data_IF_924762472799
#
_entry.id   IF_924762472799
#
_cell.length_a   1.000
_cell.length_b   1.000
_cell.length_c   1.000
_cell.angle_alpha   90.00
_cell.angle_beta   90.00
_cell.angle_gamma   90.00
#
_symmetry.space_group_name_H-M   'P 1'
#
loop_
_entity.id
_entity.type
_entity.pdbx_description
1 polymer ?
#
# COMPACT_ATOMS: atom_id res chain seq x y z
N UNK A 1 -8.70 -34.12 -14.00
CA UNK A 1 -9.27 -33.42 -13.26
C UNK A 1 -8.36 -32.23 -13.18
N UNK A 2 -9.34 -30.80 -13.76
CA UNK A 2 -8.42 -30.07 -13.92
C UNK A 2 -8.35 -29.14 -12.72
N UNK A 3 -7.10 -28.82 -12.77
CA UNK A 3 -6.44 -28.63 -10.82
C UNK A 3 -6.60 -27.21 -10.80
N UNK A 4 -7.85 -26.55 -10.96
CA UNK A 4 -7.86 -25.20 -11.18
C UNK A 4 -7.15 -24.65 -9.66
N UNK A 5 -6.43 -23.62 -9.89
CA UNK A 5 -5.97 -22.87 -9.00
C UNK A 5 -6.63 -21.52 -8.52
N UNK A 6 -7.20 -21.70 -7.35
CA UNK A 6 -7.94 -20.54 -6.71
C UNK A 6 -6.38 -19.95 -5.93
N UNK A 7 -6.18 -18.54 -6.24
CA UNK A 7 -5.25 -17.84 -5.34
C UNK A 7 -5.77 -16.93 -5.01
N UNK A 8 -5.39 -16.97 -3.39
CA UNK A 8 -6.03 -15.88 -2.46
C UNK A 8 -4.72 -14.79 -2.50
N UNK A 9 -5.51 -13.70 -2.90
CA UNK A 9 -4.79 -12.47 -2.98
C UNK A 9 -5.08 -11.21 -1.62
N UNK A 10 -3.89 -11.06 -0.90
CA UNK A 10 -4.25 -10.24 -0.20
C UNK A 10 -3.13 -8.54 0.11
N UNK A 11 -3.29 -7.46 0.05
CA UNK A 11 -2.42 -6.54 0.20
C UNK A 11 -2.94 -5.04 1.03
N UNK A 12 -2.46 -3.68 1.83
CA UNK A 12 -2.77 -2.87 2.58
C UNK A 12 -3.15 -1.79 1.48
N UNK A 13 -4.02 -1.58 1.87
CA UNK A 13 -5.05 0.16 1.13
C UNK A 13 -3.56 0.64 1.16
N UNK A 14 -2.84 1.18 1.70
CA UNK A 14 -1.45 1.96 1.45
C UNK A 14 -0.13 1.97 0.76
N UNK A 15 -0.50 0.24 -0.15
CA UNK A 15 -0.06 -0.36 -1.33
C UNK A 15 -0.81 -0.12 -2.39
N UNK A 16 -0.01 1.03 -3.46
CA UNK A 16 -0.51 1.96 -4.30
C UNK A 16 0.18 1.39 -5.69
N UNK A 17 1.19 0.70 -5.98
CA UNK A 17 1.68 0.15 -6.83
C UNK A 17 1.19 -0.80 -8.00
N UNK A 18 0.66 -0.71 -8.58
CA UNK A 18 -0.57 -1.54 -9.89
C UNK A 18 0.60 -2.52 -10.43
N UNK A 19 1.79 -1.91 -10.60
CA UNK A 19 2.40 -2.35 -11.82
C UNK A 19 3.18 -3.46 -10.81
N UNK A 20 3.84 -3.60 -9.77
CA UNK A 20 4.36 -4.51 -8.63
C UNK A 20 3.18 -6.22 -8.57
N UNK A 21 1.72 -5.19 -7.98
CA UNK A 21 0.97 -6.41 -8.18
C UNK A 21 0.99 -7.41 -9.39
N UNK A 22 0.49 -6.67 -10.55
CA UNK A 22 0.37 -7.27 -11.85
C UNK A 22 2.11 -8.10 -12.33
N UNK A 23 3.16 -7.79 -11.90
CA UNK A 23 4.07 -8.03 -11.96
C UNK A 23 4.58 -9.85 -11.35
N UNK A 24 4.29 -9.16 -9.95
CA UNK A 24 3.93 -10.62 -9.02
C UNK A 24 2.68 -11.42 -9.21
N UNK A 25 1.21 -11.32 -9.27
CA UNK A 25 1.05 -12.12 -9.90
C UNK A 25 1.01 -12.66 -11.00
N UNK A 26 1.56 -12.20 -12.30
CA UNK A 26 1.39 -12.91 -13.43
C UNK A 26 2.46 -13.77 -13.26
N UNK A 27 3.57 -13.98 -12.44
CA UNK A 27 4.35 -14.68 -11.99
C UNK A 27 3.59 -16.41 -11.98
N UNK A 28 2.84 -16.22 -11.02
CA UNK A 28 2.26 -17.25 -10.45
C UNK A 28 0.70 -17.43 -11.61
N UNK A 29 0.15 -16.73 -12.15
CA UNK A 29 -0.77 -17.45 -12.90
C UNK A 29 -0.31 -17.81 -13.75
N UNK A 30 0.97 -17.52 -14.74
CA UNK A 30 1.24 -18.09 -15.82
C UNK A 30 2.04 -19.36 -15.73
N UNK A 31 2.25 -19.73 -14.99
CA UNK A 31 2.66 -21.45 -14.02
C UNK A 31 1.28 -22.10 -14.27
N UNK A 32 0.23 -22.17 -14.50
CA UNK A 32 -1.05 -22.91 -14.72
C UNK A 32 -2.12 -22.40 -15.29
N UNK A 33 -2.29 -23.90 -16.20
CA UNK A 33 -3.51 -23.69 -16.88
C UNK A 33 -4.90 -22.88 -17.00
N UNK A 34 -5.29 -22.85 -15.14
CA UNK A 34 -6.63 -22.59 -15.06
C UNK A 34 -6.27 -22.53 -13.72
N UNK A 35 -6.84 -20.46 -13.87
CA UNK A 35 -6.33 -19.70 -12.19
C UNK A 35 -7.59 -19.33 -12.14
N UNK A 36 -7.97 -19.21 -10.93
CA UNK A 36 -9.31 -18.22 -10.38
C UNK A 36 -8.49 -17.09 -9.02
N UNK A 37 -8.57 -16.00 -8.90
CA UNK A 37 -8.61 -15.08 -8.14
C UNK A 37 -9.16 -14.88 -7.22
N UNK A 38 -8.99 -14.80 -5.77
CA UNK A 38 -9.92 -14.83 -4.75
C UNK A 38 -8.87 -13.59 -3.55
N UNK A 39 -9.87 -12.36 -3.27
CA UNK A 39 -9.81 -11.82 -2.54
C UNK A 39 -10.32 -11.44 -0.91
N UNK A 40 -10.41 -10.92 -0.01
CA UNK A 40 -11.05 -10.67 1.16
C UNK A 40 -11.96 -9.15 1.27
N UNK A 41 -10.43 -8.46 0.94
CA UNK A 41 -10.94 -7.04 0.21
C UNK A 41 -10.08 -6.60 -1.18
N UNK A 42 -10.20 -5.70 -1.90
CA UNK A 42 -9.50 -5.26 -2.92
C UNK A 42 -9.74 -3.36 -3.17
N UNK A 43 -8.93 -3.55 -1.82
CA UNK A 43 -9.10 -1.66 -1.34
C UNK A 43 -8.88 -0.69 -2.24
N UNK A 44 -8.14 -1.01 -3.56
CA UNK A 44 -7.38 -0.12 -4.69
C UNK A 44 -8.02 -0.93 -6.01
N UNK A 45 -9.16 -1.97 -5.58
CA UNK A 45 -9.70 -2.16 -7.06
C UNK A 45 -8.27 -2.90 -7.92
N UNK A 46 -6.68 -3.58 -7.71
CA UNK A 46 -5.83 -4.18 -8.49
C UNK A 46 -6.26 -5.44 -8.41
N UNK A 47 -7.08 -6.45 -8.03
CA UNK A 47 -6.96 -7.50 -8.17
C UNK A 47 -8.39 -7.76 -9.25
N UNK A 48 -9.17 -6.91 -9.11
CA UNK A 48 -10.13 -6.90 -9.88
C UNK A 48 -9.96 -6.57 -11.46
N UNK A 49 -8.80 -5.27 -11.11
CA UNK A 49 -8.66 -4.92 -12.58
C UNK A 49 -7.51 -6.00 -13.33
N UNK A 50 -6.39 -6.40 -12.82
CA UNK A 50 -5.62 -7.32 -13.39
C UNK A 50 -6.53 -8.66 -13.32
N UNK A 51 -7.20 -9.35 -13.01
CA UNK A 51 -8.20 -10.10 -13.43
C UNK A 51 -9.01 -10.20 -14.77
N UNK A 52 -9.46 -8.72 -14.55
CA UNK A 52 -10.06 -8.23 -16.34
C UNK A 52 -9.31 -8.36 -17.21
N UNK A 53 -8.37 -7.93 -16.83
CA UNK A 53 -6.91 -7.55 -18.30
C UNK A 53 -6.41 -8.83 -18.43
N UNK A 54 -6.17 -9.87 -17.35
CA UNK A 54 -5.94 -11.26 -18.10
C UNK A 54 -7.17 -12.50 -18.60
N UNK A 55 -8.68 -11.62 -18.29
CA UNK A 55 -9.49 -12.60 -18.40
C UNK A 55 -9.78 -13.73 -17.10
N UNK A 56 -9.64 -13.68 -15.96
CA UNK A 56 -9.09 -14.73 -14.82
C UNK A 56 -10.31 -14.34 -14.04
N UNK A 57 -11.04 -15.44 -13.96
CA UNK A 57 -12.16 -15.41 -12.67
C UNK A 57 -11.76 -14.82 -11.68
N UNK A 58 -12.59 -13.56 -10.65
CA UNK A 58 -11.96 -13.56 -9.56
C UNK A 58 -13.75 -13.36 -8.60
N UNK A 59 -13.36 -13.08 -7.49
CA UNK A 59 -14.33 -13.54 -6.57
C UNK A 59 -13.74 -12.59 -5.76
N UNK A 60 -14.86 -11.93 -4.38
CA UNK A 60 -14.59 -11.11 -3.08
C UNK A 60 -14.89 -12.41 -2.41
N UNK A 61 -14.20 -12.68 -1.13
CA UNK A 61 -14.92 -13.79 0.06
C UNK A 61 -15.44 -12.71 0.66
N UNK A 62 -16.26 -12.84 1.90
CA UNK A 62 -16.75 -12.52 2.83
C UNK A 62 -16.09 -12.62 4.07
N UNK A 63 -15.22 -13.37 4.13
CA UNK A 63 -14.36 -13.63 5.64
C UNK A 63 -13.37 -14.84 5.56
N UNK A 64 -12.68 -14.60 6.38
CA UNK A 64 -11.04 -15.01 6.46
C UNK A 64 -11.27 -16.79 6.38
N UNK A 65 -12.67 -17.71 6.81
CA UNK A 65 -12.52 -18.87 6.79
C UNK A 65 -12.61 -19.15 5.43
N UNK A 66 -13.67 -18.86 4.48
CA UNK A 66 -13.88 -18.85 3.26
C UNK A 66 -12.61 -18.86 2.46
N UNK A 67 -12.32 -17.40 2.54
CA UNK A 67 -11.27 -17.41 1.88
C UNK A 67 -10.10 -18.38 2.05
N UNK A 68 -9.66 -19.09 3.40
CA UNK A 68 -8.61 -20.36 3.26
C UNK A 68 -9.57 -21.72 2.90
N UNK A 69 -10.54 -22.22 3.08
CA UNK A 69 -11.41 -23.00 2.52
C UNK A 69 -11.10 -22.73 1.00
N UNK A 70 -11.32 -21.51 0.26
CA UNK A 70 -11.16 -21.60 -1.16
C UNK A 70 -9.86 -21.57 -1.71
N UNK A 71 -8.90 -21.02 -1.14
CA UNK A 71 -7.63 -21.02 -1.53
C UNK A 71 -6.75 -22.40 -1.62
N UNK A 72 -6.09 -22.37 -2.87
CA UNK A 72 -4.60 -23.47 -2.99
C UNK A 72 -3.62 -22.99 -3.17
N UNK A 73 -3.51 -21.69 -3.16
CA UNK A 73 -2.12 -21.09 -2.65
C UNK A 73 -2.70 -19.55 -2.31
N UNK A 74 -1.54 -18.77 -1.87
CA UNK A 74 -2.57 -17.50 -1.56
C UNK A 74 -0.72 -16.19 -1.94
N UNK A 75 -1.07 -15.12 -1.93
CA UNK A 75 0.10 -14.26 -2.29
C UNK A 75 -0.12 -13.32 -1.41
N UNK A 76 0.38 -12.69 -0.37
CA UNK A 76 0.58 -11.86 0.46
C UNK A 76 1.33 -10.64 0.12
N UNK A 77 1.10 -9.55 0.03
CA UNK A 77 1.99 -8.08 -0.12
C UNK A 77 1.98 -7.44 1.40
N UNK A 78 2.92 -7.99 2.00
CA UNK A 78 2.76 -7.55 3.26
C UNK A 78 3.93 -6.54 4.00
N UNK A 79 3.85 -5.86 4.54
CA UNK A 79 4.52 -4.93 5.42
C UNK A 79 4.50 -4.83 7.06
N UNK A 80 5.22 -4.81 7.85
CA UNK A 80 5.34 -4.50 9.38
C UNK A 80 4.11 -6.05 10.07
N UNK A 81 4.09 -7.15 9.45
CA UNK A 81 3.44 -8.53 9.74
C UNK A 81 1.93 -7.71 9.63
N UNK A 82 1.47 -6.89 9.09
CA UNK A 82 -0.14 -6.79 8.87
C UNK A 82 -1.04 -7.93 8.44
N UNK A 83 -0.62 -9.23 8.33
CA UNK A 83 -1.40 -10.11 8.06
C UNK A 83 -0.70 -11.64 8.69
N UNK A 84 -0.09 -11.41 9.40
CA UNK A 84 0.02 -12.55 10.28
C UNK A 84 -0.78 -13.42 10.93
N UNK A 85 -2.11 -13.24 11.28
CA UNK A 85 -3.07 -14.04 11.69
C UNK A 85 -3.43 -15.03 10.41
N UNK A 86 -3.70 -14.40 8.62
CA UNK A 86 -4.00 -14.32 8.12
C UNK A 86 -3.14 -15.76 7.57
N UNK A 87 -2.02 -15.33 7.77
CA UNK A 87 -0.51 -15.92 6.98
C UNK A 87 -0.37 -17.23 7.86
N UNK A 88 -0.73 -17.19 9.45
CA UNK A 88 -0.61 -18.35 10.79
C UNK A 88 -1.83 -18.80 9.95
N UNK A 89 -3.04 -18.61 9.71
CA UNK A 89 -4.32 -19.82 9.37
C UNK A 89 -3.76 -20.40 8.28
N UNK A 90 -3.33 -19.45 7.17
CA UNK A 90 -2.95 -20.17 5.83
C UNK A 90 -2.09 -21.67 5.87
N UNK A 91 -1.00 -21.30 6.68
CA UNK A 91 -0.07 -22.29 7.15
C UNK A 91 -1.08 -23.52 8.11
N UNK A 92 -1.36 -23.11 9.06
CA UNK A 92 -2.59 -24.77 9.73
C UNK A 92 -3.35 -25.05 8.44
N UNK A 93 -3.59 -24.58 7.56
CA UNK A 93 -4.24 -25.09 6.26
C UNK A 93 -3.03 -26.25 5.32
N UNK A 94 -2.23 -25.61 5.43
CA UNK A 94 -1.13 -25.93 5.05
C UNK A 94 -0.97 -25.93 3.03
N UNK A 95 -1.75 -24.27 3.25
CA UNK A 95 -1.86 -23.52 1.95
C UNK A 95 -0.38 -22.81 1.61
N UNK A 96 0.23 -23.16 0.38
CA UNK A 96 1.46 -22.84 -0.02
C UNK A 96 0.97 -21.52 -0.01
N UNK A 97 2.30 -20.38 0.69
CA UNK A 97 1.86 -18.84 0.81
C UNK A 97 2.95 -18.51 -0.01
N UNK A 98 2.99 -17.22 -0.70
CA UNK A 98 3.83 -16.48 -0.79
C UNK A 98 4.02 -15.43 -0.11
N UNK A 99 4.50 -14.52 0.57
CA UNK A 99 5.04 -13.29 1.17
C UNK A 99 5.78 -12.44 0.09
N UNK A 100 5.15 -11.62 -0.52
CA UNK A 100 5.72 -10.19 -1.19
C UNK A 100 6.06 -8.83 -0.04
N UNK A 101 7.24 -8.99 0.14
CA UNK A 101 7.17 -8.26 1.24
C UNK A 101 7.30 -6.60 0.81
N UNK A 102 6.52 -5.54 1.59
CA UNK A 102 6.82 -4.17 1.14
C UNK A 102 7.53 -3.12 1.90
N UNK A 103 7.42 -2.33 1.77
CA UNK A 103 8.36 -1.17 2.01
C UNK A 103 7.20 0.44 2.11
N UNK A 104 6.16 0.13 3.73
CA UNK A 104 5.23 0.97 2.69
C UNK A 104 5.67 2.35 3.76
N UNK A 105 5.54 3.38 3.38
CA UNK A 105 5.55 4.78 4.38
C UNK A 105 4.52 4.82 4.65
N UNK A 106 4.01 5.00 5.97
CA UNK A 106 3.09 4.87 6.69
C UNK A 106 2.83 6.29 7.56
N UNK A 107 1.79 7.13 7.89
CA UNK A 107 1.26 8.08 8.46
C UNK A 107 1.00 8.08 10.09
N UNK A 108 1.50 8.83 10.95
CA UNK A 108 0.79 8.89 12.30
C UNK A 108 0.45 9.98 13.12
N UNK A 109 -0.19 10.06 14.51
CA UNK A 109 -0.07 10.99 14.99
C UNK A 109 0.77 11.20 16.01
N UNK A 110 2.05 12.28 15.76
CA UNK A 110 2.77 12.05 17.03
C UNK A 110 1.77 12.90 18.06
N UNK A 111 0.99 13.44 18.25
CA UNK A 111 0.51 13.98 19.61
C UNK A 111 -0.20 12.93 20.20
N UNK A 112 -0.64 12.16 19.80
CA UNK A 112 -0.71 10.41 20.25
C UNK A 112 -0.13 9.68 21.16
N UNK A 113 1.40 10.25 20.46
CA UNK A 113 2.14 9.40 21.05
C UNK A 113 2.65 7.87 20.39
N UNK A 114 1.94 7.71 18.98
CA UNK A 114 2.30 6.65 18.25
C UNK A 114 4.06 7.09 18.02
N UNK A 115 4.50 5.40 17.82
CA UNK A 115 6.02 5.58 17.74
C UNK A 115 6.00 5.93 15.99
N UNK A 116 7.40 6.48 15.75
CA UNK A 116 7.51 7.11 14.28
C UNK A 116 8.99 7.38 13.97
N UNK A 117 10.17 6.93 12.77
CA UNK A 117 10.63 7.15 12.76
C UNK A 117 10.85 8.72 12.69
N UNK A 118 10.51 9.49 11.70
CA UNK A 118 10.75 10.74 11.33
C UNK A 118 9.41 11.81 11.25
N UNK A 119 10.04 12.89 12.12
CA UNK A 119 9.09 13.98 11.90
C UNK A 119 8.76 14.86 11.35
N UNK A 120 7.26 14.95 9.91
CA UNK A 120 7.16 15.36 9.05
C UNK A 120 6.42 17.17 9.03
N UNK A 121 5.91 17.64 10.81
CA UNK A 121 5.65 18.54 10.89
C UNK A 121 6.30 19.90 10.17
N UNK A 122 6.24 20.90 10.53
CA UNK A 122 6.27 22.30 10.43
C UNK A 122 7.64 22.72 10.92
N UNK A 123 8.26 23.40 9.91
CA UNK A 123 10.07 23.76 10.36
C UNK A 123 10.67 22.51 10.12
N UNK A 124 10.36 21.66 9.60
CA UNK A 124 11.20 20.50 8.67
C UNK A 124 11.30 21.00 7.57
N UNK A 125 12.19 20.39 6.72
CA UNK A 125 12.03 19.82 4.99
C UNK A 125 10.88 19.78 4.43
N UNK A 126 10.43 19.08 5.09
CA UNK A 126 8.96 18.00 5.04
C UNK A 126 7.30 19.10 5.81
N UNK A 127 7.71 19.85 6.27
CA UNK A 127 6.69 20.71 6.26
C UNK A 127 5.99 21.37 5.45
N UNK A 128 4.41 21.20 5.51
CA UNK A 128 3.74 22.00 4.32
C UNK A 128 4.00 23.44 4.76
N UNK A 129 4.51 24.15 3.50
CA UNK A 129 4.12 25.37 3.75
C UNK A 129 3.02 26.56 4.34
N UNK A 130 2.06 25.80 3.42
CA UNK A 130 0.74 26.46 3.59
C UNK A 130 0.06 26.23 5.50
N UNK A 131 -0.95 27.48 5.15
CA UNK A 131 -1.57 27.54 6.78
C UNK A 131 -2.78 27.65 6.82
N UNK A 132 -3.46 26.27 7.22
CA UNK A 132 -4.92 26.57 7.45
C UNK A 132 -5.47 28.20 8.14
N UNK A 133 -6.96 28.52 7.38
CA UNK A 133 -7.23 30.18 7.61
C UNK A 133 -6.67 30.84 6.77
N UNK A 134 -5.12 30.67 6.86
CA UNK A 134 -4.47 31.80 6.07
C UNK A 134 -4.57 31.42 4.40
N UNK A 135 -4.33 30.41 3.80
CA UNK A 135 -3.96 30.33 3.16
C UNK A 135 -4.91 28.97 2.44
N UNK A 136 -5.92 29.43 2.72
CA UNK A 136 -7.32 28.06 2.50
C UNK A 136 -7.94 27.35 3.83
N UNK A 137 -8.85 26.24 3.49
CA UNK A 137 -8.69 25.31 4.36
C UNK A 137 -7.99 24.41 4.12
N UNK A 138 -8.70 22.64 5.09
CA UNK A 138 -7.74 22.11 5.28
C UNK A 138 -7.21 21.11 3.92
N UNK A 139 -8.37 21.07 3.10
CA UNK A 139 -8.20 19.96 1.54
C UNK A 139 -7.49 21.37 0.64
N UNK A 140 -7.76 22.29 0.85
CA UNK A 140 -6.93 23.51 -0.21
C UNK A 140 -5.35 23.78 0.69
N UNK A 141 -4.87 23.31 1.58
CA UNK A 141 -3.28 23.70 1.81
C UNK A 141 -2.79 22.08 1.55
N UNK A 142 -3.09 21.06 1.97
CA UNK A 142 -2.79 20.11 0.88
C UNK A 142 -2.78 19.94 0.02
N UNK A 143 -3.92 20.46 -1.20
CA UNK A 143 -3.62 20.52 -2.25
C UNK A 143 -3.09 21.38 -3.01
N UNK A 144 -2.71 22.63 -2.49
CA UNK A 144 -1.41 23.60 -2.79
C UNK A 144 -0.14 22.72 -2.53
N UNK A 145 0.17 21.82 -1.27
CA UNK A 145 1.25 21.31 -1.07
C UNK A 145 1.71 20.21 -1.93
N UNK A 146 0.61 19.39 -2.43
CA UNK A 146 0.83 18.50 -3.42
C UNK A 146 1.23 19.05 -4.55
N UNK A 147 0.26 20.08 -5.01
CA UNK A 147 0.75 20.73 -6.52
C UNK A 147 2.50 20.90 -6.54
N UNK A 148 2.56 22.13 -5.34
CA UNK A 148 4.20 22.06 -5.03
C UNK A 148 5.17 20.51 -5.10
N UNK A 149 4.83 20.15 -3.97
CA UNK A 149 5.62 19.08 -4.22
C UNK A 149 5.53 17.79 -5.54
N UNK A 150 4.77 17.62 -6.26
CA UNK A 150 4.90 17.22 -7.38
C UNK A 150 5.76 17.96 -8.48
N UNK A 151 5.74 19.11 -8.55
CA UNK A 151 6.05 20.17 -9.43
C UNK A 151 8.07 20.50 -8.70
N UNK A 152 8.56 19.99 -8.19
CA UNK A 152 9.89 20.12 -7.02
C UNK A 152 9.67 21.39 -6.45
N UNK A 153 8.90 22.35 -6.05
CA UNK A 153 8.83 24.21 -5.65
C UNK A 153 8.87 23.67 -4.21
N UNK A 154 9.04 22.93 -3.30
CA UNK A 154 8.93 22.65 -1.56
C UNK A 154 10.47 22.45 -1.63
N UNK A 155 11.24 23.03 0.12
CA UNK A 155 12.47 22.27 -0.15
C UNK A 155 13.12 20.91 -0.29
N UNK A 156 11.95 20.22 0.35
CA UNK A 156 11.83 18.23 0.06
C UNK A 156 12.35 18.28 -0.98
N UNK A 157 12.44 19.31 -2.05
CA UNK A 157 12.57 18.84 -3.69
C UNK A 157 14.15 19.04 -4.01
N UNK A 158 14.86 19.64 -2.86
CA UNK A 158 16.41 19.80 -3.29
C UNK A 158 16.77 18.49 -2.88
N UNK A 159 17.87 18.34 -3.68
CA UNK A 159 18.64 16.45 -3.59
C UNK A 159 16.84 15.34 -3.21
N UNK A 160 15.89 15.87 -4.07
CA UNK A 160 14.90 15.16 -4.19
C UNK A 160 15.50 13.22 -3.62
N UNK A 161 15.53 12.71 -4.75
CA UNK A 161 15.72 11.59 -4.46
C UNK A 161 16.55 11.15 -2.95
N UNK A 162 17.67 11.57 -2.89
CA UNK A 162 18.12 11.26 -1.39
C UNK A 162 17.19 12.10 -0.22
N UNK A 163 16.35 12.38 -0.38
CA UNK A 163 15.48 13.02 1.08
C UNK A 163 14.19 12.12 0.93
N UNK A 164 13.63 11.75 -0.16
CA UNK A 164 12.71 10.74 -0.50
C UNK A 164 13.25 9.85 0.48
N UNK A 165 15.10 8.83 -0.04
CA UNK A 165 15.17 7.79 0.89
C UNK A 165 15.04 7.62 1.99
N UNK A 166 15.15 9.15 2.42
CA UNK A 166 15.28 9.05 4.31
C UNK A 166 13.76 8.77 4.69
N UNK A 167 13.25 9.14 4.09
CA UNK A 167 11.46 8.60 4.63
C UNK A 167 10.72 6.77 3.80
N UNK A 168 11.10 6.68 3.04
CA UNK A 168 11.29 5.38 1.97
C UNK A 168 10.96 4.24 3.30
N UNK A 169 9.56 3.51 3.02
CA UNK A 169 9.30 2.40 4.22
C UNK A 169 9.43 3.52 5.75
N UNK A 170 9.20 4.21 6.14
CA UNK A 170 9.52 4.90 7.46
C UNK A 170 8.08 4.95 7.99
N UNK A 171 7.63 4.95 8.99
CA UNK A 171 6.70 5.68 10.01
C UNK A 171 6.87 7.02 9.84
N UNK A 172 6.46 7.83 9.45
CA UNK A 172 6.29 9.67 9.41
C UNK A 172 5.16 10.04 10.03
N UNK A 173 5.37 10.97 11.24
CA UNK A 173 4.96 11.93 12.13
C UNK A 173 4.41 13.33 11.83
N UNK A 174 2.96 13.32 12.17
CA UNK A 174 2.45 14.57 11.46
C UNK A 174 1.43 14.91 12.96
N UNK A 175 1.12 16.21 13.11
CA UNK A 175 -0.16 16.25 14.30
C UNK A 175 -1.35 16.40 13.37
N UNK A 176 -1.60 16.26 12.24
CA UNK A 176 -2.89 16.18 11.32
C UNK A 176 -4.13 14.99 11.63
N UNK A 177 -3.52 13.82 11.75
CA UNK A 177 -4.08 12.21 11.25
C UNK A 177 -4.85 12.28 12.84
N UNK A 178 -6.11 11.98 12.91
CA UNK A 178 -6.23 11.16 11.43
C UNK A 178 -7.30 12.08 10.72
N UNK A 179 -7.18 13.14 10.80
CA UNK A 179 -8.13 14.23 9.51
C UNK A 179 -6.90 14.15 7.99
N UNK A 180 -7.10 14.22 7.04
CA UNK A 180 -6.09 14.62 6.07
C UNK A 180 -4.75 15.21 6.38
N UNK A 181 -4.04 15.02 6.06
CA UNK A 181 -2.63 15.13 6.55
C UNK A 181 -1.98 15.17 4.61
N UNK A 182 -0.59 16.85 4.95
CA UNK A 182 0.03 16.42 4.07
C UNK A 182 1.25 15.53 3.74
N UNK A 183 1.43 14.95 4.80
CA UNK A 183 2.31 13.40 5.26
C UNK A 183 1.62 12.34 3.97
N UNK A 184 -0.36 12.37 3.74
CA UNK A 184 -0.61 11.52 3.35
C UNK A 184 0.03 11.80 1.32
N UNK A 185 0.28 12.76 1.07
CA UNK A 185 0.58 12.97 0.00
C UNK A 185 2.22 12.67 -0.09
N UNK A 186 3.10 12.56 0.89
CA UNK A 186 4.27 11.81 0.71
C UNK A 186 4.24 10.43 0.95
N UNK A 187 3.25 10.15 1.48
CA UNK A 187 3.59 8.01 1.43
C UNK A 187 3.19 7.67 0.57
N UNK A 188 1.81 8.41 -0.30
CA UNK A 188 0.86 7.84 -1.55
C UNK A 188 2.08 8.05 -2.69
N UNK A 189 2.51 8.82 -2.63
CA UNK A 189 4.03 9.07 -3.89
C UNK A 189 4.80 7.84 -3.47
N UNK A 190 5.47 7.56 -2.22
CA UNK A 190 6.79 6.44 -2.05
C UNK A 190 5.93 5.49 -2.14
N UNK A 191 4.84 5.35 -1.96
CA UNK A 191 3.98 3.86 -1.69
C UNK A 191 3.30 3.60 -3.62
N UNK A 192 3.07 4.30 -4.38
CA UNK A 192 3.07 4.15 -5.73
C UNK A 192 3.99 4.07 -7.07
N UNK A 193 5.35 3.90 -5.82
CA UNK A 193 6.91 3.47 -6.90
C UNK A 193 6.85 1.86 -7.12
N UNK A 194 7.22 1.67 -8.06
CA UNK A 194 7.93 0.08 -7.95
C UNK A 194 9.75 0.13 -8.11
N UNK A 195 9.50 -0.42 -7.29
CA UNK A 195 11.15 -0.66 -6.52
C UNK A 195 12.13 -1.64 -7.91
N UNK A 196 11.06 -2.31 -8.47
CA UNK A 196 11.67 -3.29 -9.49
C UNK A 196 12.48 -4.56 -9.07
N UNK A 197 11.76 -4.92 -7.66
CA UNK A 197 12.07 -5.67 -7.00
C UNK A 197 10.99 -7.02 -7.07
#
# INVERSE_FOLDING_TARGET
MSDTKTILIAYPKEFLCYSKLQRKVQFYTSQSPEVQLVAMVDPNGYVSAYAEEQGIPFELVEDQAGAVEKATHAILFEDRECFAGLRNTLGLAAIPTRVVPLQLTLVVNKDRGDLYDVYIGRGTIWGNPYQMGQDGDRDEVIRKFAYDFGRGFLKASENFEHNLGIIRGKVIACHCKPAACHGDVLAAHLNAQDDGL
#
